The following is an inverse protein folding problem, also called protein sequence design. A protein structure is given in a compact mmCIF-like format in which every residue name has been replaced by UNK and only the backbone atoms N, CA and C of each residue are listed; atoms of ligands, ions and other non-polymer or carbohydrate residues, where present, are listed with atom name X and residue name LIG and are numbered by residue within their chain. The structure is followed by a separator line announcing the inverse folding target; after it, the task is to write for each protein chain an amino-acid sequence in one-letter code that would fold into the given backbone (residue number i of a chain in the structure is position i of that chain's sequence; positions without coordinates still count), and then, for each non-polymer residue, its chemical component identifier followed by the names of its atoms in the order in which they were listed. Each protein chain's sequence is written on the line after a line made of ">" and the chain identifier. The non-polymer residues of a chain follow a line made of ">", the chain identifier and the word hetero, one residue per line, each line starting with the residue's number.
data_IF_552217470243
#
_entry.id   IF_552217470243
#
_cell.length_a   1.000
_cell.length_b   1.000
_cell.length_c   1.000
_cell.angle_alpha   90.00
_cell.angle_beta   90.00
_cell.angle_gamma   90.00
#
_symmetry.space_group_name_H-M   'P 1'
#
loop_
_entity.id
_entity.type
_entity.pdbx_description
1 polymer ?
#
# COMPACT_ATOMS: atom_id res chain seq x y z
N UNK A 1 10.49 -5.93 2.47
CA UNK A 1 11.22 -4.86 1.61
C UNK A 1 10.73 -3.26 2.13
N UNK A 2 11.76 -2.72 2.17
CA UNK A 2 11.47 -1.59 2.72
C UNK A 2 10.59 -0.09 1.62
N UNK A 3 10.06 0.48 1.90
CA UNK A 3 8.90 1.35 1.22
C UNK A 3 10.19 2.43 0.82
N UNK A 4 9.97 2.84 -0.31
CA UNK A 4 11.07 4.46 -0.72
C UNK A 4 10.59 5.80 -0.07
N UNK A 5 11.60 6.28 0.44
CA UNK A 5 11.34 7.53 1.23
C UNK A 5 11.57 9.00 0.61
N UNK A 6 11.42 10.07 0.31
CA UNK A 6 11.26 10.93 0.13
C UNK A 6 12.71 11.57 -0.81
N UNK A 7 13.92 11.08 0.13
CA UNK A 7 15.36 11.44 -0.52
C UNK A 7 15.32 10.32 -1.94
N UNK A 8 14.91 9.15 -1.79
CA UNK A 8 14.87 8.47 -3.18
C UNK A 8 14.11 8.59 -4.56
N UNK A 9 13.20 9.25 -4.17
CA UNK A 9 12.28 9.37 -5.38
C UNK A 9 12.32 11.33 -6.11
N UNK A 10 12.24 11.21 -6.89
CA UNK A 10 11.39 12.37 -8.12
C UNK A 10 10.38 13.01 -7.69
N UNK A 11 9.70 12.44 -8.03
CA UNK A 11 8.06 13.03 -7.49
C UNK A 11 7.30 12.80 -6.36
N UNK A 12 7.39 13.48 -5.89
CA UNK A 12 6.90 14.15 -4.72
C UNK A 12 5.11 13.47 -4.16
N UNK A 13 4.54 13.76 -5.04
CA UNK A 13 3.15 14.00 -5.26
C UNK A 13 2.54 12.54 -5.90
N UNK A 14 3.34 11.78 -6.79
CA UNK A 14 3.95 10.47 -7.01
C UNK A 14 3.58 9.76 -5.61
N UNK A 15 4.28 9.74 -4.49
CA UNK A 15 4.88 8.88 -3.95
C UNK A 15 3.87 9.71 -2.81
N UNK A 16 3.34 10.84 -2.75
CA UNK A 16 1.95 11.14 -1.90
C UNK A 16 0.97 9.84 -2.26
N UNK A 17 0.33 10.39 -3.45
CA UNK A 17 -0.77 9.23 -3.90
C UNK A 17 -0.43 7.90 -3.93
N UNK A 18 0.55 7.02 -4.39
CA UNK A 18 0.94 6.08 -4.79
C UNK A 18 1.67 4.93 -3.61
N UNK A 19 2.08 5.82 -2.27
CA UNK A 19 3.29 5.40 -1.41
C UNK A 19 4.07 5.00 -1.84
N UNK A 20 4.98 4.63 -0.88
CA UNK A 20 6.24 4.25 -1.05
C UNK A 20 7.09 2.76 -1.86
N UNK A 21 5.73 1.48 -1.60
CA UNK A 21 6.11 0.29 -2.04
C UNK A 21 6.34 -0.08 -3.69
N UNK A 22 7.52 -0.02 -3.60
CA UNK A 22 7.78 -0.36 -5.00
C UNK A 22 7.04 -0.73 -6.20
N UNK A 23 6.17 -2.23 -5.81
CA UNK A 23 4.97 -2.60 -6.88
C UNK A 23 3.92 -1.44 -6.97
N UNK A 24 3.64 -0.59 -6.03
CA UNK A 24 2.60 0.72 -6.52
C UNK A 24 3.21 1.84 -6.85
N UNK A 25 4.15 2.23 -6.34
CA UNK A 25 4.82 3.44 -6.78
C UNK A 25 5.34 2.95 -8.04
N UNK A 26 6.28 2.49 -8.30
CA UNK A 26 6.62 2.09 -9.82
C UNK A 26 5.32 1.18 -10.78
N UNK A 27 4.56 1.09 -10.60
CA UNK A 27 3.58 0.73 -11.16
C UNK A 27 3.01 1.58 -12.77
N UNK A 28 2.36 0.93 -14.25
CA UNK A 28 2.34 1.40 -15.90
C UNK A 28 1.41 2.87 -15.78
N UNK A 29 0.19 2.46 -14.82
CA UNK A 29 -0.75 3.41 -14.65
C UNK A 29 -1.66 3.82 -13.17
N UNK A 30 -2.22 4.21 -13.00
CA UNK A 30 -3.05 4.45 -11.57
C UNK A 30 -3.50 3.42 -11.10
N UNK A 31 -4.56 3.05 -11.91
CA UNK A 31 -5.66 1.89 -11.73
C UNK A 31 -4.78 0.88 -10.90
N UNK A 32 -3.44 0.16 -11.94
CA UNK A 32 -2.51 -0.98 -11.42
C UNK A 32 -2.00 -0.79 -10.20
N UNK A 33 -1.26 0.96 -9.89
CA UNK A 33 -0.93 0.97 -9.00
C UNK A 33 -2.26 1.45 -7.44
N UNK A 34 -3.45 1.37 -7.77
CA UNK A 34 -4.47 1.29 -6.83
C UNK A 34 -4.60 -0.02 -6.36
N UNK A 35 -4.93 -0.76 -7.55
CA UNK A 35 -5.19 -2.29 -6.96
C UNK A 35 -4.68 -2.82 -5.91
N UNK A 36 -3.09 -2.35 -6.55
CA UNK A 36 -1.50 -3.21 -5.75
C UNK A 36 -2.00 -2.55 -4.31
N UNK A 37 -2.45 -1.20 -3.97
CA UNK A 37 -2.50 -0.94 -2.28
C UNK A 37 -4.00 -1.06 -1.71
N UNK A 38 -4.58 -1.52 -2.60
CA UNK A 38 -6.54 -2.10 -2.33
C UNK A 38 -5.58 -3.74 -1.34
N UNK A 39 -5.33 -4.31 -2.76
CA UNK A 39 -4.81 -5.64 -2.00
C UNK A 39 -3.92 -6.16 -0.80
N UNK A 40 -2.86 -4.42 -0.83
CA UNK A 40 -2.54 -4.48 0.58
C UNK A 40 -2.73 -4.25 1.63
N UNK A 41 -4.02 -3.15 1.94
CA UNK A 41 -4.71 -3.02 2.51
C UNK A 41 -5.60 -3.95 3.12
N UNK A 42 -6.03 -4.77 2.40
CA UNK A 42 -7.42 -5.70 2.78
C UNK A 42 -5.66 -6.92 3.29
N UNK A 43 -5.18 -7.70 2.63
CA UNK A 43 -4.03 -8.48 3.24
C UNK A 43 -3.71 -8.07 5.09
N UNK A 44 -3.24 -6.76 5.14
CA UNK A 44 -3.05 -5.94 5.94
C UNK A 44 -4.30 -5.49 7.49
N UNK A 45 -5.28 -5.71 6.76
CA UNK A 45 -6.32 -5.59 7.82
C UNK A 45 -6.94 -7.00 8.32
N UNK A 46 -6.88 -8.01 7.10
CA UNK A 46 -7.07 -9.49 7.70
C UNK A 46 -6.17 -10.37 8.05
N UNK A 47 -5.05 -10.06 8.30
CA UNK A 47 -3.74 -10.58 8.67
C UNK A 47 -3.29 -9.77 9.57
N UNK A 48 -2.82 -9.03 9.64
CA UNK A 48 -1.79 -7.61 11.10
C UNK A 48 -2.95 -7.72 11.99
N UNK A 49 -3.76 -6.61 11.46
CA UNK A 49 -4.56 -6.02 12.46
C UNK A 49 -4.70 -7.24 13.77
N UNK A 50 -5.61 -8.09 13.34
CA UNK A 50 -5.66 -8.93 14.08
C UNK A 50 -4.77 -9.47 15.34
N UNK A 51 -3.64 -9.71 14.65
CA UNK A 51 -2.65 -10.05 15.35
C UNK A 51 -2.27 -9.00 16.32
N UNK A 52 -2.40 -7.92 16.42
CA UNK A 52 -2.52 -6.83 17.10
C UNK A 52 -3.76 -6.75 18.64
N UNK A 53 -4.63 -7.50 18.52
CA UNK A 53 -5.54 -8.52 18.97
C UNK A 53 -6.91 -7.80 18.75
N UNK A 54 -7.20 -6.51 18.03
CA UNK A 54 -8.42 -6.22 17.45
C UNK A 54 -9.32 -7.03 16.15
N UNK A 55 -10.52 -7.16 16.98
CA UNK A 55 -11.75 -8.27 15.82
C UNK A 55 -11.86 -7.37 14.88
N UNK A 56 -11.47 -7.41 13.59
CA UNK A 56 -12.27 -7.37 12.40
C UNK A 56 -13.34 -8.40 12.53
N UNK A 57 -14.12 -7.02 11.51
CA UNK A 57 -15.33 -7.82 11.48
C UNK A 57 -15.13 -8.48 9.86
N UNK A 58 -15.58 -9.48 9.47
CA UNK A 58 -14.95 -10.09 7.69
C UNK A 58 -16.12 -9.20 7.09
N UNK A 59 -15.01 -8.54 5.82
CA UNK A 59 -15.49 -7.96 4.71
C UNK A 59 -16.47 -9.01 4.00
N UNK A 60 -17.60 -8.86 3.90
CA UNK A 60 -18.25 -10.17 3.37
C UNK A 60 -19.04 -9.63 1.92
#
# INVERSE_FOLDING_TARGET
>A
MTPFTLSEVSGTQQLWIRGGFPLSYLADDEELSALWRQNYIKTFLERDIPNLGFTIPSMQ
#
